data_IF_409686028746
#
_entry.id   IF_409686028746
#
_cell.length_a   1.000
_cell.length_b   1.000
_cell.length_c   1.000
_cell.angle_alpha   90.00
_cell.angle_beta   90.00
_cell.angle_gamma   90.00
#
_symmetry.space_group_name_H-M   'P 1'
#
loop_
_entity.id
_entity.type
_entity.pdbx_description
1 polymer ?
#
# COMPACT_ATOMS: atom_id res chain seq x y z
N UNK A 1 -60.59 -28.37 80.29
CA UNK A 1 -60.36 -28.27 78.67
C UNK A 1 -59.38 -28.89 78.63
N UNK A 2 -59.16 -29.91 77.83
CA UNK A 2 -57.99 -30.12 76.97
C UNK A 2 -57.07 -30.86 77.67
N UNK A 3 -56.97 -32.51 77.44
CA UNK A 3 -56.50 -33.12 76.03
C UNK A 3 -55.22 -32.74 75.78
N UNK A 4 -54.28 -34.05 75.56
CA UNK A 4 -54.38 -35.19 76.12
C UNK A 4 -52.48 -35.52 74.61
N UNK A 5 -52.08 -36.96 75.05
CA UNK A 5 -51.38 -37.92 74.66
C UNK A 5 -50.42 -37.45 73.46
N UNK A 6 -49.61 -38.05 74.01
CA UNK A 6 -47.90 -38.60 73.46
C UNK A 6 -48.42 -39.21 71.94
N UNK A 7 -47.10 -39.12 71.05
CA UNK A 7 -47.24 -40.22 69.86
C UNK A 7 -46.12 -39.93 69.27
N UNK A 8 -44.85 -40.68 69.20
CA UNK A 8 -43.64 -41.37 68.68
C UNK A 8 -44.21 -40.95 67.00
N UNK A 9 -43.30 -40.44 65.70
CA UNK A 9 -42.38 -41.52 65.11
C UNK A 9 -42.18 -41.19 63.70
N UNK A 10 -41.42 -41.87 63.20
CA UNK A 10 -40.73 -41.86 61.93
C UNK A 10 -40.22 -40.85 61.20
N UNK A 11 -38.65 -40.83 60.78
CA UNK A 11 -38.05 -40.90 60.24
C UNK A 11 -38.45 -40.47 58.33
N UNK A 12 -38.10 -40.11 57.52
CA UNK A 12 -38.03 -40.22 56.09
C UNK A 12 -37.47 -39.47 55.32
N UNK A 13 -35.59 -39.78 55.26
CA UNK A 13 -34.49 -39.70 54.61
C UNK A 13 -35.44 -39.92 53.34
N UNK A 14 -35.12 -38.30 52.55
CA UNK A 14 -35.66 -37.98 51.11
C UNK A 14 -34.17 -38.80 49.91
N UNK A 15 -34.92 -39.30 49.10
CA UNK A 15 -34.31 -39.84 48.05
C UNK A 15 -33.23 -38.83 47.19
N UNK A 16 -32.13 -38.59 47.13
CA UNK A 16 -31.30 -38.02 46.01
C UNK A 16 -31.71 -38.66 45.06
N UNK A 17 -31.99 -37.81 44.38
CA UNK A 17 -32.49 -38.38 42.72
C UNK A 17 -30.95 -38.14 42.07
N UNK A 18 -30.87 -39.64 41.59
CA UNK A 18 -29.34 -39.83 41.13
C UNK A 18 -29.80 -39.57 39.80
N UNK A 19 -29.33 -38.59 38.88
CA UNK A 19 -30.09 -38.42 37.41
C UNK A 19 -28.56 -39.29 36.84
N UNK A 20 -28.81 -40.29 36.03
CA UNK A 20 -28.12 -40.77 35.14
C UNK A 20 -27.02 -39.73 34.03
N UNK A 21 -25.72 -39.92 33.73
CA UNK A 21 -25.27 -38.96 32.60
C UNK A 21 -26.13 -39.48 31.32
N UNK A 22 -26.47 -38.18 31.10
CA UNK A 22 -27.42 -38.17 29.90
C UNK A 22 -25.94 -38.19 28.69
N UNK A 23 -25.99 -39.56 28.10
CA UNK A 23 -25.15 -39.45 27.19
C UNK A 23 -25.27 -38.75 25.67
N UNK A 24 -24.65 -37.44 25.90
CA UNK A 24 -24.53 -36.41 24.63
C UNK A 24 -24.39 -37.36 23.56
N UNK A 25 -24.62 -37.75 22.39
CA UNK A 25 -23.86 -38.75 21.45
C UNK A 25 -23.29 -37.55 20.30
N UNK A 26 -23.11 -36.39 20.58
CA UNK A 26 -22.27 -35.36 20.05
C UNK A 26 -21.37 -34.29 20.40
N UNK A 27 -19.81 -35.09 21.14
CA UNK A 27 -19.39 -34.04 21.14
C UNK A 27 -18.77 -34.12 19.73
N UNK A 28 -18.61 -32.08 19.79
CA UNK A 28 -17.45 -31.71 18.61
C UNK A 28 -16.72 -32.17 18.55
N UNK A 29 -16.05 -33.28 17.59
CA UNK A 29 -14.85 -33.61 17.27
C UNK A 29 -14.12 -32.14 16.92
N UNK A 30 -13.17 -31.49 17.56
CA UNK A 30 -12.41 -30.69 17.53
C UNK A 30 -11.02 -31.73 16.68
N UNK A 31 -10.66 -31.41 15.02
CA UNK A 31 -9.74 -32.01 14.08
C UNK A 31 -8.33 -31.68 13.94
N UNK A 32 -8.17 -31.43 15.21
CA UNK A 32 -7.26 -30.50 15.18
C UNK A 32 -6.25 -30.52 16.85
N UNK A 33 -5.94 -31.69 17.64
CA UNK A 33 -5.74 -32.11 18.88
C UNK A 33 -4.65 -32.61 18.41
N UNK A 34 -3.37 -32.09 17.47
CA UNK A 34 -1.99 -31.91 17.46
C UNK A 34 -1.12 -32.62 18.52
N UNK A 35 -0.91 -33.96 19.08
CA UNK A 35 -0.43 -34.92 19.54
C UNK A 35 1.64 -33.98 19.75
N UNK A 36 2.05 -34.52 20.84
CA UNK A 36 3.62 -34.19 21.27
C UNK A 36 4.39 -35.42 20.26
N UNK A 37 3.83 -36.23 19.62
CA UNK A 37 4.43 -37.16 18.57
C UNK A 37 4.38 -36.55 17.27
N UNK A 38 3.59 -36.00 17.20
CA UNK A 38 3.46 -34.98 15.78
C UNK A 38 4.09 -33.96 15.34
N UNK A 39 5.07 -33.59 16.60
CA UNK A 39 5.93 -32.54 16.56
C UNK A 39 7.40 -33.29 15.55
N UNK A 40 7.70 -34.55 15.49
CA UNK A 40 8.43 -34.55 14.69
C UNK A 40 8.21 -34.47 13.22
N UNK A 41 7.12 -34.02 12.51
CA UNK A 41 6.94 -33.90 10.93
C UNK A 41 6.36 -32.60 10.52
N UNK A 42 7.17 -32.11 11.50
CA UNK A 42 6.99 -30.52 11.29
C UNK A 42 7.53 -29.99 9.69
N UNK A 43 7.02 -30.12 8.77
CA UNK A 43 7.39 -29.23 7.41
C UNK A 43 6.58 -27.92 7.91
N UNK A 44 7.39 -27.13 8.35
CA UNK A 44 7.15 -25.66 8.76
C UNK A 44 7.07 -24.96 7.15
N UNK A 45 5.88 -24.25 6.76
CA UNK A 45 6.43 -23.38 6.02
C UNK A 45 7.18 -22.29 5.81
N UNK A 46 9.20 -22.63 5.73
CA UNK A 46 9.54 -21.94 5.43
C UNK A 46 9.69 -20.76 4.56
N UNK A 47 8.70 -19.39 4.51
CA UNK A 47 9.08 -18.57 3.67
C UNK A 47 9.87 -17.86 4.17
N UNK A 48 10.88 -18.53 3.48
CA UNK A 48 12.07 -17.21 3.02
C UNK A 48 11.49 -16.18 1.99
N UNK A 49 11.33 -15.25 1.79
CA UNK A 49 11.01 -14.19 1.12
C UNK A 49 12.26 -13.60 0.82
N UNK A 50 13.00 -14.36 -0.31
CA UNK A 50 14.10 -13.82 -0.76
C UNK A 50 13.64 -12.38 -1.48
N UNK A 51 14.40 -11.38 -1.19
CA UNK A 51 14.11 -10.14 -1.35
C UNK A 51 13.12 -9.37 -2.62
N UNK A 52 12.37 -8.80 -1.98
CA UNK A 52 11.30 -8.26 -2.47
C UNK A 52 11.58 -6.65 -3.64
N UNK A 53 12.88 -7.05 -4.18
CA UNK A 53 12.95 -6.20 -5.35
C UNK A 53 11.57 -6.11 -6.31
N UNK A 54 11.16 -5.38 -5.74
CA UNK A 54 9.72 -5.29 -6.54
C UNK A 54 10.68 -5.07 -8.45
N UNK A 55 9.93 -6.00 -9.12
CA UNK A 55 10.63 -5.58 -10.71
C UNK A 55 9.94 -4.46 -11.06
N UNK A 56 9.30 -3.69 -10.54
CA UNK A 56 7.94 -3.04 -11.15
C UNK A 56 8.68 -1.16 -10.95
N UNK A 57 9.65 -0.87 -10.31
CA UNK A 57 9.84 0.38 -10.13
C UNK A 57 9.89 1.22 -11.13
N UNK A 58 9.65 1.97 -11.60
CA UNK A 58 9.16 2.91 -12.54
C UNK A 58 10.58 4.04 -12.59
N UNK A 59 11.42 3.92 -13.32
CA UNK A 59 13.02 4.71 -13.54
C UNK A 59 12.88 5.52 -14.53
N UNK A 60 13.32 6.91 -14.31
CA UNK A 60 13.63 7.77 -15.37
C UNK A 60 15.24 7.97 -15.52
N UNK A 61 15.51 6.87 -16.70
CA UNK A 61 17.23 7.19 -17.15
C UNK A 61 17.58 8.51 -18.29
N UNK A 62 16.33 9.20 -18.74
CA UNK A 62 17.00 10.19 -19.29
C UNK A 62 15.83 11.40 -19.68
N UNK A 63 15.87 12.47 -19.93
CA UNK A 63 15.09 13.38 -20.96
C UNK A 63 15.56 14.05 -21.95
N UNK A 64 15.15 14.71 -22.27
CA UNK A 64 15.37 15.65 -23.30
C UNK A 64 13.88 16.38 -23.69
N UNK A 65 14.13 17.59 -24.72
CA UNK A 65 12.86 18.57 -25.15
C UNK A 65 11.86 18.44 -25.59
N UNK A 66 11.85 17.26 -26.30
CA UNK A 66 10.95 15.66 -26.83
C UNK A 66 10.58 15.27 -25.62
N UNK A 67 10.62 14.63 -24.39
CA UNK A 67 10.16 13.90 -23.54
C UNK A 67 11.20 13.18 -23.02
N UNK A 68 10.68 11.91 -22.29
CA UNK A 68 11.36 11.31 -21.06
C UNK A 68 11.89 9.74 -22.05
N UNK A 69 13.13 9.21 -21.24
CA UNK A 69 13.27 8.00 -21.67
C UNK A 69 13.24 6.88 -19.71
N UNK A 70 11.95 6.13 -19.97
CA UNK A 70 11.66 5.36 -18.46
C UNK A 70 11.98 4.33 -18.94
N UNK A 71 12.69 3.27 -18.12
CA UNK A 71 12.89 2.21 -18.04
C UNK A 71 13.12 1.66 -19.78
N UNK A 72 14.04 2.53 -20.11
CA UNK A 72 14.46 2.05 -21.43
C UNK A 72 13.64 2.23 -22.46
N UNK A 73 11.86 3.10 -22.00
CA UNK A 73 10.87 3.33 -23.30
C UNK A 73 11.49 4.74 -23.35
N UNK A 74 10.55 5.38 -24.71
CA UNK A 74 10.82 6.42 -25.14
C UNK A 74 9.27 6.78 -24.97
N UNK A 75 8.72 7.88 -24.25
CA UNK A 75 7.71 8.81 -23.61
C UNK A 75 7.71 10.35 -24.53
N UNK A 76 6.95 10.61 -25.35
CA UNK A 76 6.74 11.99 -25.67
C UNK A 76 6.25 12.57 -25.36
N UNK A 77 6.64 14.06 -24.88
CA UNK A 77 5.50 14.96 -24.55
C UNK A 77 5.53 15.20 -22.46
N UNK A 78 4.94 15.77 -22.00
CA UNK A 78 4.36 15.77 -20.38
C UNK A 78 3.58 14.01 -19.95
N UNK A 79 4.36 13.98 -19.09
CA UNK A 79 4.28 12.55 -18.79
C UNK A 79 4.06 12.46 -17.17
N UNK A 80 2.75 11.32 -17.16
CA UNK A 80 2.32 11.01 -15.39
C UNK A 80 3.16 10.15 -15.20
N UNK A 81 4.25 9.48 -14.14
CA UNK A 81 4.27 8.13 -13.54
C UNK A 81 3.50 7.72 -12.96
N UNK A 82 3.23 6.59 -12.19
CA UNK A 82 2.27 6.06 -11.05
C UNK A 82 3.62 5.45 -11.10
N UNK A 83 3.28 4.31 -10.07
CA UNK A 83 4.24 3.29 -9.63
C UNK A 83 4.40 2.33 -10.36
N UNK A 84 3.59 1.90 -11.35
CA UNK A 84 3.84 0.91 -11.96
C UNK A 84 3.42 1.02 -13.45
N UNK A 85 2.88 2.43 -13.63
CA UNK A 85 2.62 2.58 -15.30
C UNK A 85 3.13 4.11 -15.68
N UNK A 86 3.50 4.12 -16.70
CA UNK A 86 3.31 5.73 -17.34
C UNK A 86 1.94 5.90 -18.15
N UNK A 87 1.57 6.72 -18.15
CA UNK A 87 0.97 7.95 -18.71
C UNK A 87 0.98 9.04 -19.18
N UNK A 88 0.51 9.34 -20.60
CA UNK A 88 0.60 11.15 -21.15
C UNK A 88 -0.32 11.67 -20.31
N UNK A 89 0.34 12.83 -20.03
CA UNK A 89 -0.52 14.02 -19.30
C UNK A 89 -0.82 15.39 -19.73
N UNK A 90 -2.09 15.62 -19.83
CA UNK A 90 -2.55 16.12 -20.56
C UNK A 90 -2.84 17.51 -20.17
N UNK A 91 -1.66 18.72 -20.09
CA UNK A 91 -1.00 19.92 -19.96
C UNK A 91 0.01 20.19 -20.60
N UNK A 92 -0.35 21.74 -21.05
CA UNK A 92 0.55 22.31 -22.29
C UNK A 92 1.70 23.07 -21.57
N UNK A 93 1.12 23.66 -20.54
CA UNK A 93 2.89 24.44 -19.65
C UNK A 93 2.11 23.94 -18.22
N UNK A 94 2.97 24.97 -17.18
CA UNK A 94 2.49 24.90 -15.94
C UNK A 94 1.27 25.84 -15.53
N UNK A 95 0.81 26.60 -16.09
CA UNK A 95 -0.44 27.21 -15.94
C UNK A 95 -2.08 26.50 -16.68
N UNK A 96 -1.45 25.37 -16.84
CA UNK A 96 -2.78 24.49 -17.25
C UNK A 96 -3.27 23.46 -16.18
N UNK A 97 -2.21 23.25 -15.43
CA UNK A 97 -2.39 22.56 -14.51
C UNK A 97 -3.14 22.73 -13.38
N UNK A 98 -4.26 21.86 -13.40
CA UNK A 98 -5.93 22.18 -12.68
C UNK A 98 -5.87 21.22 -11.35
N UNK A 99 -6.86 21.39 -10.65
CA UNK A 99 -6.93 19.65 -9.92
C UNK A 99 -7.37 18.31 -10.43
N UNK A 100 -8.35 18.86 -11.37
CA UNK A 100 -8.63 17.60 -12.61
C UNK A 100 -6.92 16.63 -13.13
N UNK A 101 -6.13 17.63 -13.43
CA UNK A 101 -4.82 17.07 -13.95
C UNK A 101 -4.27 16.03 -13.47
N UNK A 102 -4.66 16.34 -11.67
CA UNK A 102 -4.00 15.04 -10.75
C UNK A 102 -4.94 14.06 -10.46
N UNK A 103 -5.38 13.77 -10.97
CA UNK A 103 -7.16 12.87 -11.19
C UNK A 103 -6.37 11.53 -10.54
N UNK A 104 -5.66 11.13 -11.66
CA UNK A 104 -5.08 9.73 -11.66
C UNK A 104 -4.52 9.08 -10.61
N UNK A 105 -3.50 10.71 -9.65
CA UNK A 105 -2.88 9.78 -8.50
C UNK A 105 -3.94 9.42 -7.03
N UNK A 106 -4.55 9.70 -7.02
CA UNK A 106 -5.78 9.81 -6.11
C UNK A 106 -6.88 8.63 -6.30
N UNK A 107 -7.03 8.12 -7.76
CA UNK A 107 -7.71 7.19 -8.32
C UNK A 107 -7.08 5.83 -7.75
N UNK A 108 -6.25 5.50 -7.56
CA UNK A 108 -5.18 4.73 -7.95
C UNK A 108 -4.70 4.17 -6.37
N UNK A 109 -4.43 2.61 -6.42
CA UNK A 109 -4.36 1.85 -4.94
C UNK A 109 -2.96 0.82 -5.30
N UNK A 110 -2.22 1.42 -4.02
CA UNK A 110 -1.61 1.73 -3.22
C UNK A 110 -1.49 3.57 -3.26
N UNK A 111 -2.34 3.73 -2.38
CA UNK A 111 -2.30 5.50 -1.99
C UNK A 111 -1.06 5.81 -2.07
N UNK A 112 -0.78 6.66 -3.11
CA UNK A 112 0.23 7.78 -3.81
C UNK A 112 0.93 8.54 -2.42
N UNK A 113 1.57 8.50 -1.69
CA UNK A 113 2.05 9.55 -0.51
C UNK A 113 2.50 11.18 -0.96
N UNK A 114 3.79 10.92 -2.17
CA UNK A 114 4.08 12.25 -2.71
C UNK A 114 3.95 11.96 -4.05
N UNK A 115 3.85 12.93 -4.57
CA UNK A 115 3.80 13.81 -6.13
C UNK A 115 4.81 14.56 -6.39
N UNK A 116 6.00 14.25 -7.18
CA UNK A 116 7.04 14.83 -8.00
C UNK A 116 6.48 15.40 -9.02
N UNK A 117 6.50 17.38 -8.91
CA UNK A 117 5.83 17.79 -10.38
C UNK A 117 7.30 18.43 -10.76
N UNK A 118 7.55 18.03 -11.93
CA UNK A 118 8.31 18.59 -12.67
C UNK A 118 7.71 20.01 -13.72
N UNK A 119 8.10 21.17 -13.42
CA UNK A 119 7.22 22.40 -14.53
C UNK A 119 8.21 22.52 -15.61
N UNK A 120 9.43 21.45 -16.39
CA UNK A 120 9.85 22.68 -17.19
C UNK A 120 11.96 22.39 -16.89
N UNK A 121 12.14 23.70 -17.21
CA UNK A 121 13.16 24.13 -17.16
C UNK A 121 13.78 25.11 -15.76
N UNK A 122 12.37 25.80 -14.92
CA UNK A 122 12.52 26.52 -13.93
C UNK A 122 11.64 25.33 -12.74
N UNK A 123 12.03 25.83 -11.88
CA UNK A 123 10.83 25.71 -10.48
C UNK A 123 9.42 26.64 -10.70
N UNK A 124 8.73 26.23 -10.90
CA UNK A 124 7.25 27.75 -11.32
C UNK A 124 6.32 27.12 -10.18
N UNK A 125 5.13 28.22 -9.54
CA UNK A 125 4.83 27.84 -8.96
C UNK A 125 3.09 27.19 -9.13
N UNK A 126 2.91 26.53 -8.50
CA UNK A 126 1.56 25.82 -8.74
C UNK A 126 0.48 26.98 -7.97
N UNK A 127 -0.54 26.76 -8.86
CA UNK A 127 -1.78 27.48 -8.51
C UNK A 127 -1.89 26.84 -6.62
N UNK A 128 -2.74 27.82 -5.61
CA UNK A 128 -2.30 27.50 -3.80
C UNK A 128 -3.55 26.62 -3.90
N UNK A 129 -4.96 26.52 -4.55
CA UNK A 129 -6.16 26.00 -4.66
C UNK A 129 -5.85 24.08 -4.76
N UNK A 130 -4.72 23.82 -5.81
CA UNK A 130 -4.86 22.32 -6.76
C UNK A 130 -3.92 22.07 -5.50
N UNK A 131 -2.54 22.77 -4.52
CA UNK A 131 -1.90 22.45 -3.93
C UNK A 131 -2.68 21.79 -2.31
N UNK A 132 -3.75 23.12 -2.18
CA UNK A 132 -4.39 22.34 -1.20
C UNK A 132 -5.60 21.50 -1.21
N UNK A 133 -5.80 20.95 -2.80
CA UNK A 133 -7.00 19.62 -2.85
C UNK A 133 -6.40 18.78 -2.86
N UNK A 134 -4.30 18.37 -3.30
CA UNK A 134 -4.03 17.61 -3.09
C UNK A 134 -3.74 16.92 -1.52
N UNK A 135 -3.40 17.89 -0.79
CA UNK A 135 -3.14 17.83 0.24
C UNK A 135 -4.28 17.62 0.99
N UNK A 136 -5.89 17.76 0.91
CA UNK A 136 -6.67 17.33 1.34
C UNK A 136 -6.84 15.68 1.06
N UNK A 137 -6.56 15.24 0.26
CA UNK A 137 -6.41 13.80 -0.31
C UNK A 137 -5.26 13.13 0.48
N UNK A 138 -4.48 13.84 1.14
CA UNK A 138 -3.37 13.27 1.58
C UNK A 138 -1.95 13.26 1.11
N UNK A 139 -2.00 13.88 -0.10
CA UNK A 139 -1.33 13.68 -1.14
C UNK A 139 0.05 14.58 -0.77
N UNK A 140 1.09 14.66 -0.52
CA UNK A 140 2.59 15.69 -0.67
C UNK A 140 2.94 16.20 -1.89
N UNK A 141 2.85 17.23 -2.68
CA UNK A 141 3.12 17.77 -3.81
C UNK A 141 4.70 18.49 -3.47
N UNK A 142 5.19 18.09 -4.44
CA UNK A 142 6.68 18.89 -4.44
C UNK A 142 7.06 19.26 -5.79
N UNK A 143 7.28 20.63 -5.89
CA UNK A 143 7.48 20.84 -7.39
C UNK A 143 8.95 21.44 -7.52
N UNK A 144 9.54 21.14 -8.60
CA UNK A 144 10.46 21.50 -9.17
C UNK A 144 11.22 21.58 -10.28
N UNK A 145 12.16 22.13 -11.24
CA UNK A 145 12.49 21.80 -12.37
C UNK A 145 12.57 20.41 -12.76
N UNK A 146 12.22 20.17 -13.79
CA UNK A 146 12.26 18.54 -14.35
C UNK A 146 13.43 17.87 -14.23
N UNK A 147 14.74 18.59 -14.24
CA UNK A 147 16.22 17.51 -13.61
C UNK A 147 15.81 17.38 -12.33
N UNK A 148 15.48 18.21 -11.54
CA UNK A 148 15.55 17.98 -10.02
C UNK A 148 14.66 17.00 -9.98
N UNK A 149 13.50 17.37 -10.19
CA UNK A 149 12.01 16.45 -10.16
C UNK A 149 12.21 14.82 -10.37
N UNK A 150 13.19 14.85 -11.46
CA UNK A 150 13.54 13.24 -12.15
C UNK A 150 14.70 12.17 -10.85
N UNK A 151 15.77 13.27 -10.35
CA UNK A 151 16.25 13.01 -9.58
C UNK A 151 15.32 13.06 -8.34
N UNK A 152 14.77 13.56 -7.59
CA UNK A 152 14.15 13.58 -6.20
C UNK A 152 13.03 12.10 -6.68
N UNK A 153 12.39 12.30 -7.91
CA UNK A 153 11.48 11.07 -8.09
C UNK A 153 12.11 9.60 -8.09
N UNK A 154 13.29 9.05 -8.78
CA UNK A 154 14.08 8.34 -8.84
C UNK A 154 14.83 7.87 -7.24
N UNK A 155 14.98 8.77 -6.30
CA UNK A 155 15.86 8.57 -4.73
C UNK A 155 14.12 8.49 -4.30
N UNK A 156 13.46 8.63 -4.25
CA UNK A 156 11.65 8.30 -3.71
C UNK A 156 11.03 6.88 -4.23
N UNK A 157 11.42 6.41 -5.50
CA UNK A 157 11.24 4.88 -5.57
C UNK A 157 12.28 4.40 -5.55
N UNK A 158 13.84 4.38 -5.10
CA UNK A 158 14.85 3.53 -4.62
C UNK A 158 14.88 3.66 -3.16
N UNK A 159 14.00 4.39 -2.36
CA UNK A 159 13.70 4.21 -0.93
C UNK A 159 12.64 3.13 -0.42
N UNK A 160 11.81 2.92 -2.15
CA UNK A 160 10.62 1.78 -1.68
C UNK A 160 9.65 2.64 -1.28
N UNK A 161 9.16 4.15 -1.41
CA UNK A 161 8.57 4.96 -1.11
C UNK A 161 7.15 4.93 -2.28
N UNK A 162 5.96 4.71 -1.90
CA UNK A 162 4.50 4.84 -3.19
C UNK A 162 5.04 6.40 -4.10
N UNK A 163 5.87 6.71 -4.56
CA UNK A 163 5.42 8.06 -5.20
C UNK A 163 5.12 7.83 -6.50
N UNK A 164 4.30 8.74 -7.29
CA UNK A 164 4.55 9.66 -8.21
C UNK A 164 5.18 10.75 -9.10
N UNK A 165 4.96 10.91 -10.19
CA UNK A 165 5.82 11.76 -10.71
C UNK A 165 4.84 12.92 -12.08
N UNK A 166 4.59 13.74 -12.05
CA UNK A 166 4.07 14.27 -13.26
C UNK A 166 5.24 15.23 -13.38
N UNK A 167 5.62 15.65 -14.98
CA UNK A 167 6.77 15.88 -15.92
C UNK A 167 6.42 16.46 -16.93
N UNK A 168 6.76 17.67 -16.85
CA UNK A 168 6.87 18.52 -18.67
C UNK A 168 8.22 19.00 -18.69
N UNK A 169 8.68 18.22 -20.07
CA UNK A 169 10.24 18.52 -20.94
C UNK A 169 10.40 19.91 -20.87
N UNK A 170 11.78 19.68 -20.68
CA UNK A 170 11.98 21.44 -20.82
C UNK A 170 11.73 21.86 -22.25
N UNK A 171 11.91 23.09 -22.79
CA UNK A 171 11.86 23.94 -23.35
C UNK A 171 13.36 23.90 -24.74
N UNK A 172 14.13 23.66 -23.76
CA UNK A 172 15.03 23.88 -24.81
C UNK A 172 16.50 23.99 -24.02
N UNK A 173 17.42 22.12 -22.97
CA UNK A 173 18.25 22.09 -22.98
C UNK A 173 18.72 21.04 -21.83
N UNK A 174 19.97 20.76 -22.30
CA UNK A 174 20.30 19.47 -21.24
C UNK A 174 19.71 17.76 -21.66
N UNK A 175 19.73 17.26 -22.21
CA UNK A 175 19.87 15.64 -21.94
C UNK A 175 20.27 14.70 -20.87
N UNK A 176 20.21 14.38 -19.58
CA UNK A 176 21.10 14.17 -18.65
C UNK A 176 20.85 12.50 -19.36
N UNK A 177 21.92 12.63 -19.92
CA UNK A 177 22.54 11.17 -20.19
C UNK A 177 23.07 10.69 -18.70
N UNK A 178 21.84 9.85 -17.87
CA UNK A 178 22.50 8.80 -16.89
C UNK A 178 23.49 7.65 -17.24
N UNK A 179 24.72 7.44 -17.34
CA UNK A 179 25.61 6.52 -17.69
C UNK A 179 24.99 5.64 -16.40
N UNK A 180 24.25 4.38 -16.89
CA UNK A 180 23.67 3.55 -16.70
C UNK A 180 25.73 2.48 -17.09
N UNK A 181 26.47 2.53 -16.58
CA UNK A 181 27.83 1.74 -17.03
C UNK A 181 26.86 -0.07 -17.17
N UNK A 182 26.74 -0.59 -17.89
CA UNK A 182 26.76 -1.96 -18.20
C UNK A 182 28.64 -1.71 -18.69
N UNK A 183 29.24 -2.31 -17.60
CA UNK A 183 30.58 -3.38 -17.71
C UNK A 183 30.86 -4.41 -16.67
N UNK A 184 29.99 -5.41 -17.44
CA UNK A 184 31.08 -6.69 -17.16
C UNK A 184 31.35 -7.21 -15.20
#
# INVERSE_FOLDING_TARGET
MAAAFVLRNLYRARPALRCPPAELPWAPRRGHRLTPADDELYQRTRISLLQRESPLAMYIDSYSSRGFVVNGNRVFGPCALLPQSVVQWNVGSYQDITEESFSLFWMLEPRIEIVVVGTGDRTERLQPHVLRAMRQRGIAVEVQDTPNACATFNFLCHEGRVTGAALIPPPGGAALTSQAQSAE
#
